data_IF_561767565625
#
_entry.id   IF_561767565625
#
_cell.length_a   1.000
_cell.length_b   1.000
_cell.length_c   1.000
_cell.angle_alpha   90.00
_cell.angle_beta   90.00
_cell.angle_gamma   90.00
#
_symmetry.space_group_name_H-M   'P 1'
#
loop_
_entity.id
_entity.type
_entity.pdbx_description
1 polymer ?
#
# COMPACT_ATOMS: atom_id res chain seq x y z
N UNK A 1 30.96 -6.50 16.91
CA UNK A 1 31.00 -4.92 17.06
C UNK A 1 30.08 -4.40 17.16
N UNK A 2 29.54 -3.97 18.98
CA UNK A 2 28.81 -2.68 19.40
C UNK A 2 27.80 -2.64 19.05
N UNK A 3 26.11 -2.83 18.94
CA UNK A 3 25.17 -1.81 19.54
C UNK A 3 25.21 -1.66 20.87
N UNK A 4 25.03 -0.15 21.34
CA UNK A 4 23.68 0.44 21.38
C UNK A 4 23.18 1.60 20.78
N UNK A 5 22.09 2.09 20.36
CA UNK A 5 20.95 2.51 21.38
C UNK A 5 19.76 3.22 20.28
N UNK A 6 18.88 3.18 20.62
CA UNK A 6 17.94 3.63 21.69
C UNK A 6 17.08 4.88 21.73
N UNK A 7 16.08 4.75 21.11
CA UNK A 7 15.53 5.52 20.90
C UNK A 7 13.70 5.63 22.05
N UNK A 8 13.88 6.16 22.99
CA UNK A 8 12.50 6.31 24.10
C UNK A 8 13.17 8.31 24.53
N UNK A 9 12.41 9.04 24.27
CA UNK A 9 12.95 10.71 24.75
C UNK A 9 11.77 10.20 25.99
N UNK A 10 12.72 9.79 27.15
CA UNK A 10 12.27 9.97 28.46
C UNK A 10 11.97 11.69 28.94
N UNK A 11 11.27 12.35 28.84
CA UNK A 11 10.93 13.55 29.67
C UNK A 11 11.10 13.68 31.39
N UNK A 12 12.72 13.74 31.58
CA UNK A 12 12.79 13.72 33.06
C UNK A 12 12.54 15.13 33.50
N UNK A 13 11.86 15.30 34.25
CA UNK A 13 11.25 16.44 35.13
C UNK A 13 12.63 16.73 35.82
N UNK A 14 13.23 17.96 36.00
CA UNK A 14 14.15 17.92 37.60
C UNK A 14 13.92 19.05 37.74
N UNK A 15 13.08 19.61 39.38
CA UNK A 15 12.93 20.61 40.02
C UNK A 15 14.05 21.84 39.80
N UNK A 16 14.51 22.42 39.76
CA UNK A 16 14.60 23.87 40.14
C UNK A 16 15.19 24.85 39.25
N UNK A 17 14.80 25.98 39.23
CA UNK A 17 15.15 27.74 38.73
C UNK A 17 14.76 28.02 37.68
N UNK A 18 13.87 28.87 37.74
CA UNK A 18 13.56 30.16 36.68
C UNK A 18 13.95 30.43 35.62
N UNK A 19 14.91 29.78 34.75
CA UNK A 19 14.75 30.37 33.17
C UNK A 19 14.03 30.47 32.13
N UNK A 20 13.88 31.09 31.30
CA UNK A 20 12.24 30.88 30.20
C UNK A 20 12.74 30.04 29.16
N UNK A 21 13.09 28.71 29.42
CA UNK A 21 13.39 28.01 27.94
C UNK A 21 12.33 28.07 27.25
N UNK A 22 11.76 28.75 26.28
CA UNK A 22 10.73 28.46 25.42
C UNK A 22 10.86 27.49 24.54
N UNK A 23 11.33 25.78 25.31
CA UNK A 23 11.30 24.83 24.64
C UNK A 23 10.82 25.06 23.37
N UNK A 24 11.26 25.21 21.92
CA UNK A 24 10.47 24.31 21.15
C UNK A 24 10.51 23.30 20.43
N UNK A 25 9.38 22.57 20.98
CA UNK A 25 9.36 21.48 20.28
C UNK A 25 9.06 21.31 18.97
N UNK A 26 10.14 21.16 17.60
CA UNK A 26 9.55 21.18 16.35
C UNK A 26 8.67 20.28 16.44
N UNK A 27 7.40 20.50 16.38
CA UNK A 27 6.58 19.06 16.02
C UNK A 27 6.73 18.99 14.36
N UNK A 28 7.47 17.45 14.08
CA UNK A 28 7.52 16.80 13.38
C UNK A 28 6.32 16.64 12.37
N UNK A 29 6.11 17.56 10.79
CA UNK A 29 5.17 17.60 10.07
C UNK A 29 4.73 16.26 9.64
N UNK A 30 3.88 15.84 9.78
CA UNK A 30 3.91 14.35 8.96
C UNK A 30 3.50 15.03 7.74
N UNK A 31 4.13 14.44 6.71
CA UNK A 31 4.39 14.72 4.76
C UNK A 31 2.93 14.61 4.79
N UNK A 32 2.17 15.48 3.93
CA UNK A 32 0.75 16.02 3.58
C UNK A 32 0.36 14.54 2.75
N UNK A 33 -0.43 13.99 3.38
CA UNK A 33 -1.53 13.18 2.91
C UNK A 33 -2.72 13.28 2.05
N UNK A 34 -3.01 12.68 0.97
CA UNK A 34 -4.41 13.55 0.41
C UNK A 34 -5.47 13.23 1.32
N UNK A 35 -6.17 13.50 1.03
CA UNK A 35 -7.51 13.96 2.11
C UNK A 35 -7.31 14.16 3.51
N UNK A 36 -5.90 14.20 4.27
CA UNK A 36 -5.91 15.30 5.13
C UNK A 36 -7.02 16.10 5.76
N UNK A 37 -7.88 15.58 7.08
CA UNK A 37 -8.90 16.84 7.64
C UNK A 37 -8.40 17.59 7.99
N UNK A 38 -6.70 17.94 7.99
CA UNK A 38 -6.02 18.88 9.32
C UNK A 38 -5.48 19.98 8.04
N UNK A 39 -5.42 19.68 6.70
CA UNK A 39 -4.73 20.65 5.97
C UNK A 39 -6.19 21.19 5.25
N UNK A 40 -6.44 22.20 4.96
CA UNK A 40 -6.98 23.24 4.30
C UNK A 40 -7.29 23.21 3.11
N UNK A 41 -5.99 23.35 2.37
CA UNK A 41 -6.24 23.24 0.57
C UNK A 41 -6.32 21.65 0.32
N UNK A 42 -6.36 20.87 1.13
CA UNK A 42 -6.95 19.75 0.65
C UNK A 42 -7.95 18.51 1.47
N UNK A 43 -8.54 19.66 2.24
CA UNK A 43 -9.87 19.45 3.13
C UNK A 43 -11.30 19.17 1.72
N UNK A 44 -11.48 17.63 2.07
CA UNK A 44 -12.74 17.45 1.56
C UNK A 44 -12.97 17.40 -0.02
N UNK A 45 -11.79 17.25 -0.77
CA UNK A 45 -12.13 17.34 -2.53
C UNK A 45 -12.92 16.05 -2.78
N UNK A 46 -14.00 16.07 -3.94
CA UNK A 46 -14.80 14.66 -4.17
C UNK A 46 -14.00 13.51 -4.37
N UNK A 47 -13.05 13.24 -4.79
CA UNK A 47 -12.23 11.90 -4.75
C UNK A 47 -11.86 11.33 -3.46
N UNK A 48 -11.73 12.04 -2.77
CA UNK A 48 -11.94 12.08 -0.87
C UNK A 48 -13.12 11.65 -0.33
N UNK A 49 -14.48 11.27 -0.96
CA UNK A 49 -15.60 11.32 -0.51
C UNK A 49 -16.03 9.46 -0.84
N UNK A 50 -15.23 8.62 0.09
CA UNK A 50 -15.77 7.11 -0.09
C UNK A 50 -17.18 7.24 -0.15
N UNK A 51 -17.96 7.78 -0.10
CA UNK A 51 -19.65 7.37 -0.14
C UNK A 51 -20.02 7.44 -1.73
N UNK A 52 -19.10 8.03 -2.65
CA UNK A 52 -19.28 8.52 -4.17
C UNK A 52 -18.62 7.07 -4.59
N UNK A 53 -19.36 6.88 -6.05
CA UNK A 53 -18.93 5.25 -6.77
C UNK A 53 -17.79 5.98 -7.15
N UNK A 54 -16.27 5.06 -7.19
CA UNK A 54 -15.03 5.30 -7.90
C UNK A 54 -14.75 5.67 -8.84
N UNK A 55 -15.46 5.58 -10.06
CA UNK A 55 -15.77 6.53 -11.53
C UNK A 55 -15.81 8.08 -11.23
N UNK A 56 -16.54 8.39 -10.11
CA UNK A 56 -16.55 10.38 -10.02
C UNK A 56 -15.50 10.14 -9.22
N UNK A 57 -14.80 9.51 -8.66
CA UNK A 57 -13.98 10.10 -7.65
C UNK A 57 -12.61 9.73 -9.01
N UNK A 58 -12.46 9.08 -9.19
CA UNK A 58 -11.17 8.79 -10.25
C UNK A 58 -11.37 10.23 -11.43
N UNK A 59 -12.54 10.38 -11.68
CA UNK A 59 -12.52 11.50 -12.60
C UNK A 59 -12.29 12.93 -12.13
N UNK A 60 -13.03 13.22 -10.87
CA UNK A 60 -12.51 14.29 -10.46
C UNK A 60 -10.91 14.34 -9.88
N UNK A 61 -10.26 12.95 -9.53
CA UNK A 61 -8.46 13.04 -9.12
C UNK A 61 -8.13 13.58 -10.24
N UNK A 62 -8.21 12.80 -11.90
CA UNK A 62 -7.43 13.25 -13.19
C UNK A 62 -7.39 14.36 -13.42
N UNK A 63 -8.96 14.94 -13.13
CA UNK A 63 -9.74 16.21 -13.81
C UNK A 63 -8.80 17.41 -12.64
N UNK A 64 -8.66 17.09 -11.98
CA UNK A 64 -7.80 17.99 -10.71
C UNK A 64 -5.93 18.21 -11.48
N UNK A 65 -5.23 17.11 -12.08
CA UNK A 65 -4.35 16.60 -12.38
C UNK A 65 -3.50 17.39 -13.67
N UNK A 66 -2.56 18.34 -14.41
CA UNK A 66 -1.67 18.35 -14.83
C UNK A 66 -1.78 17.53 -16.14
N UNK A 67 -1.27 17.82 -17.37
CA UNK A 67 -0.59 16.70 -18.13
C UNK A 67 0.65 16.25 -17.50
N UNK A 68 1.60 16.71 -17.05
CA UNK A 68 2.40 16.55 -16.43
C UNK A 68 2.89 15.75 -15.47
N UNK A 69 1.99 15.43 -14.32
CA UNK A 69 1.32 15.40 -13.36
C UNK A 69 0.70 13.77 -13.76
N UNK A 70 -0.26 13.63 -14.93
CA UNK A 70 -0.74 12.31 -15.21
C UNK A 70 0.46 11.58 -16.01
N UNK A 71 1.64 12.35 -17.12
CA UNK A 71 2.48 11.59 -17.37
C UNK A 71 3.64 10.85 -16.16
N UNK A 72 3.73 12.03 -15.83
CA UNK A 72 4.91 11.09 -14.29
C UNK A 72 4.20 10.00 -13.30
N UNK A 73 2.59 9.67 -13.78
CA UNK A 73 1.96 8.01 -13.08
C UNK A 73 2.31 7.29 -13.89
N UNK A 74 2.21 7.21 -15.41
CA UNK A 74 2.13 5.79 -16.59
C UNK A 74 3.26 5.18 -16.38
N UNK A 75 4.40 5.26 -15.24
CA UNK A 75 5.14 4.20 -14.79
C UNK A 75 5.59 3.49 -13.82
N UNK A 76 5.98 2.38 -13.18
CA UNK A 76 6.15 1.63 -12.23
C UNK A 76 6.05 2.60 -10.71
N UNK A 77 7.25 3.51 -11.43
CA UNK A 77 8.20 4.24 -10.18
C UNK A 77 6.97 5.68 -10.33
N UNK A 78 5.86 5.74 -9.71
CA UNK A 78 4.88 6.90 -10.15
C UNK A 78 5.53 7.61 -9.24
N UNK A 79 5.71 9.16 -9.94
CA UNK A 79 6.09 10.30 -9.22
C UNK A 79 4.95 10.72 -7.98
N UNK A 80 5.50 11.57 -7.13
CA UNK A 80 4.66 12.16 -6.22
C UNK A 80 3.89 13.40 -6.64
N UNK A 81 2.46 13.60 -6.40
CA UNK A 81 1.80 14.82 -6.92
C UNK A 81 1.60 15.51 -5.35
N UNK A 82 2.53 16.81 -5.30
CA UNK A 82 2.63 17.16 -3.78
C UNK A 82 1.13 17.68 -3.43
N UNK A 83 1.52 18.83 -4.57
CA UNK A 83 -0.16 19.66 -4.34
C UNK A 83 -1.65 18.60 -4.18
N UNK A 84 -1.85 17.85 -4.75
CA UNK A 84 -2.61 17.07 -4.22
C UNK A 84 -2.79 15.92 -2.90
N UNK A 85 -1.32 15.74 -2.42
CA UNK A 85 -1.25 14.88 -1.07
C UNK A 85 -0.92 13.62 -1.93
N UNK A 86 -1.20 13.44 -2.92
CA UNK A 86 -0.40 12.66 -3.21
C UNK A 86 1.44 11.72 -3.47
N UNK A 87 1.79 10.82 -2.98
CA UNK A 87 3.55 10.86 -2.30
C UNK A 87 3.39 9.38 -3.90
N UNK A 88 4.52 9.76 -3.72
CA UNK A 88 5.42 8.96 -4.80
C UNK A 88 5.25 7.32 -4.05
N UNK A 89 4.67 6.51 -4.62
CA UNK A 89 4.45 4.92 -5.19
C UNK A 89 5.08 3.85 -6.03
N UNK A 90 5.61 2.86 -5.35
CA UNK A 90 5.51 2.01 -7.16
C UNK A 90 4.61 0.80 -6.68
N UNK A 91 3.93 0.38 -8.39
CA UNK A 91 2.97 -0.55 -8.37
C UNK A 91 3.54 -1.32 -8.53
N UNK A 92 4.68 -1.58 -9.05
CA UNK A 92 5.59 -3.32 -8.80
C UNK A 92 5.63 -4.06 -8.19
N UNK A 93 4.57 -5.20 -7.96
CA UNK A 93 5.03 -5.62 -6.96
C UNK A 93 4.74 -7.39 -7.78
N UNK A 94 5.44 -8.33 -6.89
CA UNK A 94 5.38 -9.76 -7.50
C UNK A 94 4.97 -10.58 -6.47
N UNK A 95 3.81 -11.49 -7.01
CA UNK A 95 3.29 -12.35 -6.16
C UNK A 95 2.86 -13.87 -6.63
N UNK A 96 3.66 -14.37 -7.80
CA UNK A 96 3.36 -15.29 -8.75
C UNK A 96 2.93 -16.91 -7.96
N UNK A 97 3.63 -17.22 -6.90
CA UNK A 97 3.51 -18.31 -6.26
C UNK A 97 4.22 -17.78 -4.31
N UNK A 98 3.88 -16.59 -4.23
CA UNK A 98 4.12 -15.85 -2.66
C UNK A 98 4.74 -14.95 -3.28
N UNK A 99 4.69 -13.68 -2.04
CA UNK A 99 4.66 -12.14 -2.30
C UNK A 99 6.50 -12.37 -2.50
N UNK A 100 7.06 -11.57 -3.64
CA UNK A 100 8.64 -11.42 -3.64
C UNK A 100 8.76 -9.81 -3.44
N UNK A 101 10.01 -9.59 -3.45
CA UNK A 101 10.91 -9.02 -3.27
C UNK A 101 12.05 -8.17 -4.68
N UNK A 102 11.60 -9.42 -5.37
CA UNK A 102 12.23 -9.13 -6.75
C UNK A 102 11.74 -7.67 -7.36
N UNK A 103 10.94 -7.46 -6.84
CA UNK A 103 10.24 -6.12 -7.27
C UNK A 103 10.41 -5.31 -6.87
N UNK A 104 10.45 -3.59 -7.08
CA UNK A 104 10.91 -2.38 -6.70
C UNK A 104 9.65 -2.42 -5.72
N UNK A 105 8.74 -2.75 -5.76
CA UNK A 105 7.48 -1.94 -4.53
C UNK A 105 7.70 -3.32 -3.27
N UNK A 106 8.16 -4.08 -3.28
CA UNK A 106 8.01 -5.12 -2.58
C UNK A 106 9.79 -5.29 -1.58
N UNK A 107 10.27 -5.00 -0.72
CA UNK A 107 11.17 -5.45 0.16
C UNK A 107 11.19 -6.02 1.50
N UNK A 108 12.22 -7.23 2.01
CA UNK A 108 12.00 -8.12 2.92
C UNK A 108 13.25 -7.50 3.95
N UNK A 109 12.96 -7.43 5.40
CA UNK A 109 14.13 -6.64 6.22
C UNK A 109 12.58 -6.61 7.73
N UNK A 110 13.82 -6.23 8.70
CA UNK A 110 13.08 -5.77 9.44
C UNK A 110 12.28 -7.37 10.59
N UNK A 111 11.47 -6.75 10.68
CA UNK A 111 10.47 -7.43 11.01
C UNK A 111 10.04 -8.44 10.46
N UNK A 112 10.14 -8.51 8.90
CA UNK A 112 8.99 -9.24 7.76
C UNK A 112 10.26 -9.81 6.88
N UNK A 113 11.54 -10.73 7.65
CA UNK A 113 12.92 -11.58 6.89
C UNK A 113 12.50 -12.13 5.69
N UNK A 114 11.24 -12.01 5.36
CA UNK A 114 10.74 -13.08 4.30
C UNK A 114 8.85 -13.30 4.07
N UNK A 115 8.78 -14.35 3.19
CA UNK A 115 7.27 -14.68 3.05
C UNK A 115 7.33 -15.94 2.44
N UNK A 116 6.10 -16.59 3.04
CA UNK A 116 5.74 -18.62 2.36
C UNK A 116 6.14 -18.27 0.86
N UNK A 117 6.64 -19.58 0.17
CA UNK A 117 7.45 -19.67 -0.96
C UNK A 117 6.25 -20.73 -1.15
N UNK A 118 5.23 -20.92 -2.04
CA UNK A 118 4.30 -22.09 -2.07
C UNK A 118 5.05 -22.76 -3.74
N UNK A 119 4.64 -23.55 -3.74
CA UNK A 119 4.98 -24.53 -5.20
C UNK A 119 4.61 -23.35 -6.26
N UNK A 120 6.07 -23.72 -7.61
CA UNK A 120 5.73 -22.72 -8.69
C UNK A 120 4.46 -23.74 -9.55
N UNK A 121 3.37 -22.29 -9.94
CA UNK A 121 2.08 -22.52 -10.43
C UNK A 121 1.76 -23.83 -11.26
N UNK A 122 2.63 -24.37 -11.94
CA UNK A 122 2.57 -25.77 -12.91
C UNK A 122 2.44 -26.84 -11.35
N UNK A 123 2.91 -26.56 -10.57
CA UNK A 123 2.56 -27.78 -9.58
C UNK A 123 1.82 -27.65 -8.48
N UNK A 124 1.04 -26.63 -8.51
CA UNK A 124 0.05 -25.97 -7.39
C UNK A 124 -1.20 -26.41 -8.46
N UNK A 125 -1.28 -26.48 -10.16
CA UNK A 125 -2.07 -26.75 -11.03
C UNK A 125 -2.29 -28.43 -11.26
N UNK A 126 -0.96 -29.13 -10.85
CA UNK A 126 -0.58 -30.63 -10.69
C UNK A 126 -1.72 -31.02 -9.82
N UNK A 127 -2.27 -30.11 -8.55
CA UNK A 127 -3.18 -30.48 -7.61
C UNK A 127 -4.75 -30.77 -8.02
N UNK A 128 -4.94 -30.14 -9.14
CA UNK A 128 -6.45 -30.59 -9.78
C UNK A 128 -7.37 -29.67 -8.06
N UNK A 129 -7.14 -28.93 -7.19
CA UNK A 129 -7.98 -28.91 -6.35
C UNK A 129 -8.07 -26.79 -6.40
N UNK A 130 -9.28 -26.52 -6.97
CA UNK A 130 -9.44 -25.50 -6.64
C UNK A 130 -9.64 -24.58 -5.20
N UNK A 131 -10.03 -25.54 -4.20
CA UNK A 131 -10.00 -24.76 -2.47
C UNK A 131 -8.90 -24.58 -2.58
N UNK A 132 -7.67 -25.28 -2.95
CA UNK A 132 -6.09 -25.13 -2.65
C UNK A 132 -5.68 -23.86 -3.38
N UNK A 133 -5.89 -23.75 -4.35
CA UNK A 133 -5.47 -22.23 -5.08
C UNK A 133 -5.95 -21.51 -4.48
N UNK A 134 -7.14 -20.97 -4.70
CA UNK A 134 -7.56 -19.98 -3.23
C UNK A 134 -7.04 -20.03 -2.48
N UNK A 135 -6.79 -20.74 -1.45
CA UNK A 135 -6.34 -20.75 -0.03
C UNK A 135 -4.80 -20.24 -0.32
N UNK A 136 -4.24 -20.86 -1.34
CA UNK A 136 -2.56 -20.11 -1.55
C UNK A 136 -3.14 -18.42 -1.70
N UNK A 137 -3.96 -18.29 -2.57
CA UNK A 137 -4.51 -16.76 -2.93
C UNK A 137 -4.66 -16.31 -1.74
N UNK A 138 -5.74 -16.63 -1.16
CA UNK A 138 -5.85 -16.10 0.18
C UNK A 138 -4.23 -15.49 1.19
N UNK A 139 -3.47 -16.53 1.10
CA UNK A 139 -2.76 -16.43 2.25
C UNK A 139 -1.84 -15.31 1.63
N UNK A 140 -1.45 -15.51 0.08
CA UNK A 140 -0.48 -14.70 0.02
C UNK A 140 -1.09 -13.29 -0.19
N UNK A 141 -2.62 -12.71 -0.85
CA UNK A 141 -2.97 -11.38 -0.73
C UNK A 141 -3.16 -10.87 1.18
N UNK A 142 -3.26 -11.36 2.37
CA UNK A 142 -3.32 -11.37 3.35
C UNK A 142 -1.89 -11.00 3.61
N UNK A 143 -0.80 -11.51 3.09
CA UNK A 143 0.59 -11.49 3.10
C UNK A 143 1.23 -10.14 2.73
N UNK A 144 0.85 -10.05 1.48
CA UNK A 144 0.96 -8.55 0.91
C UNK A 144 0.07 -7.63 1.46
N UNK A 145 -0.87 -7.65 2.31
CA UNK A 145 -1.55 -6.29 3.23
C UNK A 145 -1.13 -6.62 4.49
N UNK A 146 -0.13 -7.20 5.15
CA UNK A 146 0.15 -6.87 6.22
C UNK A 146 1.91 -6.50 6.18
N UNK A 147 2.42 -7.08 5.20
CA UNK A 147 3.80 -6.36 4.88
C UNK A 147 3.54 -5.59 4.06
N UNK A 148 3.32 -4.45 4.90
CA UNK A 148 3.16 -3.07 4.03
C UNK A 148 4.87 -2.69 4.90
N UNK A 149 6.00 -3.39 4.00
CA UNK A 149 6.96 -3.70 3.85
C UNK A 149 7.43 -2.03 3.61
N UNK A 150 8.51 -1.49 3.81
CA UNK A 150 8.57 0.10 4.18
C UNK A 150 8.73 0.56 2.37
N UNK A 151 7.68 0.60 1.83
CA UNK A 151 7.51 1.92 0.67
C UNK A 151 6.73 2.94 1.35
N UNK A 152 6.86 4.31 1.69
CA UNK A 152 6.68 5.00 2.39
C UNK A 152 5.13 5.41 2.54
N UNK A 153 5.05 5.43 3.25
CA UNK A 153 3.18 5.33 3.82
C UNK A 153 2.35 6.15 3.36
N UNK A 154 1.81 5.74 1.89
CA UNK A 154 1.22 6.36 1.00
C UNK A 154 0.40 5.72 0.37
N UNK A 155 -0.11 4.31 0.35
CA UNK A 155 -0.77 3.51 -0.72
C UNK A 155 -2.06 3.31 -0.05
N UNK A 156 -3.00 4.16 1.15
CA UNK A 156 -3.69 3.49 1.59
C UNK A 156 -5.57 4.06 0.23
N UNK A 157 -4.79 4.84 -0.51
CA UNK A 157 -5.95 5.86 -1.43
C UNK A 157 -6.42 5.13 -2.99
N UNK A 158 -5.21 4.69 -3.44
CA UNK A 158 -5.41 3.88 -4.97
C UNK A 158 -5.64 2.42 -4.65
N UNK A 159 -5.49 2.02 -3.89
CA UNK A 159 -5.11 0.38 -4.02
C UNK A 159 -6.44 -0.31 -2.86
N UNK A 160 -6.94 0.48 -2.12
CA UNK A 160 -8.19 -0.07 -1.30
C UNK A 160 -9.42 -0.27 -1.91
N UNK A 161 -9.41 -1.36 -2.83
CA UNK A 161 -10.11 -1.73 -3.07
C UNK A 161 -11.25 -2.00 -1.93
N UNK A 162 -12.27 -1.52 -1.03
CA UNK A 162 -12.86 -1.46 -0.02
C UNK A 162 -13.22 -2.60 0.77
N UNK A 163 -12.36 -2.61 1.86
CA UNK A 163 -12.34 -3.75 3.15
C UNK A 163 -12.50 -5.03 2.70
N UNK A 164 -12.90 -5.92 3.42
CA UNK A 164 -13.23 -7.69 3.77
C UNK A 164 -13.96 -7.93 2.48
N UNK A 165 -14.98 -7.03 1.63
CA UNK A 165 -15.57 -7.41 0.32
C UNK A 165 -14.85 -7.10 -0.60
N UNK A 166 -13.10 -6.26 -0.81
CA UNK A 166 -12.97 -6.24 -1.90
C UNK A 166 -11.78 -7.72 -2.49
N UNK A 167 -11.62 -8.77 -1.52
CA UNK A 167 -11.28 -9.73 -1.41
C UNK A 167 -12.08 -10.58 -2.21
N UNK A 168 -13.06 -10.36 -1.85
CA UNK A 168 -14.41 -11.56 -2.46
C UNK A 168 -14.74 -11.36 -4.08
N UNK A 169 -14.54 -9.71 -4.05
CA UNK A 169 -14.54 -9.08 -5.48
C UNK A 169 -13.40 -9.45 -6.66
N UNK A 170 -12.05 -9.41 -6.05
CA UNK A 170 -10.96 -10.23 -6.67
C UNK A 170 -10.82 -11.70 -6.92
N UNK A 171 -11.44 -12.33 -5.05
CA UNK A 171 -11.56 -14.08 -5.59
C UNK A 171 -12.99 -14.13 -6.53
N UNK A 172 -13.97 -13.01 -6.72
CA UNK A 172 -14.70 -13.66 -7.80
C UNK A 172 -14.44 -12.82 -9.17
N UNK A 173 -13.04 -12.26 -9.51
CA UNK A 173 -12.47 -12.42 -10.73
C UNK A 173 -11.99 -13.19 -11.10
N UNK A 174 -11.11 -13.59 -9.96
CA UNK A 174 -9.75 -14.71 -10.22
C UNK A 174 -10.73 -16.11 -10.26
N UNK A 175 -11.66 -16.70 -10.02
CA UNK A 175 -12.90 -17.28 -10.38
C UNK A 175 -13.53 -17.51 -11.48
N UNK A 176 -13.81 -16.23 -12.47
CA UNK A 176 -13.91 -15.53 -13.75
C UNK A 176 -12.95 -15.92 -14.44
N UNK A 177 -11.64 -15.54 -13.89
CA UNK A 177 -10.39 -16.10 -15.30
C UNK A 177 -9.91 -17.40 -14.74
N UNK A 178 -9.96 -18.26 -13.99
CA UNK A 178 -9.91 -19.37 -13.61
C UNK A 178 -10.51 -20.36 -14.16
N UNK A 179 -11.85 -20.37 -15.04
CA UNK A 179 -12.63 -21.05 -15.76
C UNK A 179 -13.80 -20.79 -16.86
N UNK A 180 -13.84 -21.40 -17.69
CA UNK A 180 -13.19 -22.08 -18.60
C UNK A 180 -12.89 -21.51 -20.15
N UNK A 181 -11.93 -21.64 -21.06
CA UNK A 181 -11.54 -21.94 -22.34
C UNK A 181 -10.01 -21.08 -22.48
N UNK A 182 -9.27 -21.76 -22.41
CA UNK A 182 -8.59 -22.48 -23.54
C UNK A 182 -7.50 -23.40 -23.20
N UNK A 183 -7.67 -24.75 -22.48
CA UNK A 183 -6.84 -25.65 -22.53
C UNK A 183 -7.21 -26.76 -21.92
N UNK A 184 -7.09 -28.00 -22.53
CA UNK A 184 -7.58 -29.25 -22.68
C UNK A 184 -8.93 -29.31 -23.23
N UNK A 185 -8.58 -29.56 -24.77
CA UNK A 185 -9.57 -30.51 -25.26
C UNK A 185 -8.36 -31.02 -26.34
N UNK A 186 -8.47 -32.39 -25.35
CA UNK A 186 -7.99 -34.05 -26.23
C UNK A 186 -8.90 -34.54 -26.17
#
# INVERSE_FOLDING_TARGET
MKTPNGNEPACVANVTLWVAYLSFCAVASQPPFSCDPQDATLRNPTFCKASLHIAIRVRDLIGRMTLQEKISLLIDNAAAVPRLGIRGYEWWSEELHGVSDVSPGTKFGGQFPGTTSFPQVIAIAASFNTSLWEEIGRVSAQLGTVTRLPVHPASPVLLTKNGPLGALDSLARLNEAAMPSYLFKV
#
